data_IF_618309219994
#
_entry.id   IF_618309219994
#
_cell.length_a   1.000
_cell.length_b   1.000
_cell.length_c   1.000
_cell.angle_alpha   90.00
_cell.angle_beta   90.00
_cell.angle_gamma   90.00
#
_symmetry.space_group_name_H-M   'P 1'
#
loop_
_entity.id
_entity.type
_entity.pdbx_description
1 polymer ?
#
# COMPACT_ATOMS: atom_id res chain seq x y z
N UNK A 1 3.42 -3.42 13.30
CA UNK A 1 4.38 -2.40 12.10
C UNK A 1 5.07 -3.02 10.56
N UNK A 2 5.56 -4.62 11.33
CA UNK A 2 5.77 -5.08 9.89
C UNK A 2 4.41 -5.42 8.87
N UNK A 3 3.49 -5.22 9.20
CA UNK A 3 2.78 -5.55 8.11
C UNK A 3 2.75 -4.12 6.87
N UNK A 4 3.17 -3.51 7.12
CA UNK A 4 2.68 -1.75 6.60
C UNK A 4 3.12 -2.38 4.75
N UNK A 5 4.11 -3.25 4.40
CA UNK A 5 4.13 -3.52 3.31
C UNK A 5 2.90 -4.85 2.49
N UNK A 6 1.60 -4.85 3.37
CA UNK A 6 0.46 -5.47 2.79
C UNK A 6 -0.47 -4.53 2.38
N UNK A 7 -0.18 -3.04 2.82
CA UNK A 7 -1.17 -2.02 2.55
C UNK A 7 -1.14 -2.12 0.79
N UNK A 8 0.26 -1.93 0.69
CA UNK A 8 0.19 -1.34 -1.19
C UNK A 8 0.05 -2.93 -1.59
N UNK A 9 0.36 -4.25 -1.26
CA UNK A 9 0.08 -5.47 -1.98
C UNK A 9 -1.18 -5.74 -1.81
N UNK A 10 -2.27 -5.36 -0.65
CA UNK A 10 -3.74 -6.03 -0.70
C UNK A 10 -4.42 -4.78 -1.81
N UNK A 11 -3.91 -3.28 -2.55
CA UNK A 11 -4.33 -2.91 -2.87
C UNK A 11 -3.96 -3.41 -4.60
N UNK A 12 -2.89 -3.73 -4.80
CA UNK A 12 -2.07 -3.95 -5.89
C UNK A 12 -3.28 -5.70 -6.57
N UNK A 13 -3.25 -6.02 -5.30
CA UNK A 13 -3.81 -7.18 -5.36
C UNK A 13 -5.62 -6.93 -6.25
N UNK A 14 -6.17 -6.12 -5.39
CA UNK A 14 -7.25 -6.07 -5.66
C UNK A 14 -7.26 -5.85 -7.55
N UNK A 15 -6.63 -5.15 -8.31
CA UNK A 15 -6.77 -4.61 -9.73
C UNK A 15 -6.97 -5.90 -10.41
N UNK A 16 -5.97 -6.74 -10.29
CA UNK A 16 -6.45 -7.55 -10.98
C UNK A 16 -7.43 -8.50 -11.03
N UNK A 17 -7.84 -8.83 -9.54
CA UNK A 17 -9.42 -9.51 -9.08
C UNK A 17 -10.32 -8.66 -9.39
N UNK A 18 -10.21 -7.44 -9.34
CA UNK A 18 -11.21 -6.51 -10.50
C UNK A 18 -11.52 -6.75 -11.64
N UNK A 19 -10.76 -7.18 -12.49
CA UNK A 19 -10.57 -7.30 -13.89
C UNK A 19 -10.96 -8.56 -14.39
N UNK A 20 -10.25 -9.84 -13.27
CA UNK A 20 -11.05 -11.42 -13.85
C UNK A 20 -12.21 -11.71 -13.47
N UNK A 21 -12.25 -11.21 -11.85
CA UNK A 21 -13.89 -11.37 -11.17
C UNK A 21 -14.22 -10.04 -11.34
N UNK A 22 -14.29 -9.39 -11.86
CA UNK A 22 -15.61 -8.04 -12.17
C UNK A 22 -16.86 -8.41 -13.24
N UNK A 23 -16.54 -9.18 -14.40
CA UNK A 23 -17.58 -9.99 -14.95
C UNK A 23 -18.48 -10.99 -14.33
N UNK A 24 -17.82 -11.11 -13.25
CA UNK A 24 -18.85 -12.55 -12.58
C UNK A 24 -19.84 -12.19 -11.37
N UNK A 25 -19.72 -10.57 -10.83
CA UNK A 25 -19.66 -9.95 -9.57
C UNK A 25 -21.04 -9.12 -10.15
N UNK A 26 -22.47 -9.42 -9.57
CA UNK A 26 -23.36 -8.07 -9.64
C UNK A 26 -23.05 -6.70 -8.84
N UNK A 27 -22.88 -6.05 -9.62
CA UNK A 27 -21.79 -4.54 -9.64
C UNK A 27 -21.05 -4.29 -10.12
N UNK A 28 -20.65 -4.86 -11.48
CA UNK A 28 -19.14 -4.49 -11.59
C UNK A 28 -18.33 -4.25 -11.10
N UNK A 29 -17.72 -5.19 -9.95
CA UNK A 29 -16.39 -5.10 -9.12
C UNK A 29 -16.39 -3.60 -8.45
N UNK A 30 -17.13 -2.53 -8.55
CA UNK A 30 -17.06 -1.59 -7.71
C UNK A 30 -17.27 -1.90 -6.04
N UNK A 31 -18.24 -2.74 -5.31
CA UNK A 31 -18.28 -3.46 -3.99
C UNK A 31 -16.47 -4.26 -3.58
N UNK A 32 -15.74 -4.10 -4.47
CA UNK A 32 -14.72 -5.56 -4.21
C UNK A 32 -13.56 -4.03 -4.26
N UNK A 33 -13.92 -3.14 -5.35
CA UNK A 33 -12.72 -1.98 -4.86
C UNK A 33 -12.62 -1.17 -3.66
N UNK A 34 -13.69 -0.86 -3.19
CA UNK A 34 -14.44 -0.30 -2.00
C UNK A 34 -13.94 -0.95 -0.48
N UNK A 35 -14.25 -2.48 -0.77
CA UNK A 35 -13.68 -3.31 0.63
C UNK A 35 -11.99 -3.46 0.62
N UNK A 36 -11.66 -3.39 -0.77
CA UNK A 36 -9.93 -3.10 -0.54
C UNK A 36 -9.55 -1.91 0.01
N UNK A 37 -9.90 -1.04 -0.23
CA UNK A 37 -9.65 0.23 -0.15
C UNK A 37 -10.05 0.19 1.26
N UNK A 38 -11.21 0.00 1.84
CA UNK A 38 -11.35 0.05 3.31
C UNK A 38 -10.67 -0.72 4.16
N UNK A 39 -10.61 -1.79 3.75
CA UNK A 39 -9.36 -2.89 4.29
C UNK A 39 -8.17 -1.94 4.15
N UNK A 40 -7.67 -1.76 3.58
CA UNK A 40 -6.39 -0.93 3.32
C UNK A 40 -6.31 0.55 4.48
N UNK A 41 -7.28 0.78 4.53
CA UNK A 41 -7.49 2.16 5.60
C UNK A 41 -7.33 1.85 6.72
N UNK A 42 -8.02 0.70 7.25
CA UNK A 42 -8.38 -0.18 8.37
C UNK A 42 -6.70 -0.97 8.72
N UNK A 43 -6.44 -1.31 7.96
CA UNK A 43 -4.77 -1.60 8.29
C UNK A 43 -3.87 0.11 8.30
N UNK A 44 -3.59 1.02 7.80
CA UNK A 44 -3.00 2.26 7.87
C UNK A 44 -3.74 2.36 9.60
N UNK A 45 -4.64 2.51 9.88
CA UNK A 45 -4.81 2.84 11.69
C UNK A 45 -4.12 1.78 12.42
N UNK A 46 -3.88 0.51 11.78
CA UNK A 46 -3.04 -0.65 12.91
C UNK A 46 -1.35 -0.32 12.62
N UNK A 47 -1.02 0.06 11.24
CA UNK A 47 0.24 0.97 11.46
C UNK A 47 0.77 2.37 12.59
N UNK A 48 -0.27 3.34 11.94
CA UNK A 48 -0.02 4.39 12.99
C UNK A 48 -0.25 4.50 14.55
N UNK A 49 -1.07 3.96 14.91
CA UNK A 49 -1.21 2.74 16.23
C UNK A 49 0.17 2.57 16.64
N UNK A 50 0.51 1.34 15.90
CA UNK A 50 2.13 0.84 16.23
C UNK A 50 2.85 2.03 16.19
N UNK A 51 3.05 3.00 14.97
CA UNK A 51 4.03 3.86 14.93
C UNK A 51 4.18 4.70 16.31
N UNK A 52 2.78 4.79 17.04
CA UNK A 52 2.70 6.10 18.11
C UNK A 52 2.85 5.40 19.16
N UNK A 53 3.03 4.11 19.00
CA UNK A 53 3.90 2.87 20.00
C UNK A 53 4.86 2.72 20.08
N UNK A 54 5.76 2.77 18.73
CA UNK A 54 7.07 2.71 19.01
C UNK A 54 8.04 3.46 19.52
N UNK A 55 9.05 2.48 20.06
CA UNK A 55 10.47 2.95 21.06
C UNK A 55 11.53 2.92 20.20
N UNK A 56 12.57 3.99 20.26
CA UNK A 56 14.08 3.41 19.95
C UNK A 56 14.34 1.67 20.25
N UNK A 57 14.01 1.49 20.88
CA UNK A 57 13.93 -0.11 21.64
C UNK A 57 13.17 -1.26 20.72
N UNK A 58 12.56 -0.34 19.42
CA UNK A 58 11.71 -1.60 19.03
C UNK A 58 12.44 -2.52 17.77
N UNK A 59 12.57 -3.13 17.32
CA UNK A 59 13.37 -3.54 16.22
C UNK A 59 12.93 -3.29 14.44
N UNK A 60 14.19 -3.07 14.50
CA UNK A 60 14.53 -1.75 13.16
C UNK A 60 14.06 -1.07 13.15
N UNK A 61 13.80 -0.10 14.23
CA UNK A 61 13.65 1.67 14.45
C UNK A 61 14.59 2.18 15.03
N UNK A 62 15.13 3.22 15.05
CA UNK A 62 16.14 3.98 15.40
C UNK A 62 15.54 5.34 14.93
N UNK A 63 16.42 6.58 16.11
CA UNK A 63 16.45 8.21 16.08
C UNK A 63 17.43 8.75 15.10
N UNK A 64 16.70 9.56 14.22
CA UNK A 64 18.15 9.61 12.96
C UNK A 64 18.93 10.91 13.79
N UNK A 65 20.57 10.67 14.00
CA UNK A 65 21.12 11.77 14.20
C UNK A 65 20.74 13.28 13.09
N UNK A 66 20.02 13.33 11.96
CA UNK A 66 20.01 14.40 11.41
C UNK A 66 18.95 14.91 12.20
N UNK A 67 17.81 14.34 11.76
CA UNK A 67 16.10 14.93 12.17
C UNK A 67 15.50 14.87 13.44
N UNK A 68 16.22 14.15 14.35
CA UNK A 68 15.39 13.69 15.79
C UNK A 68 14.68 13.10 15.95
N UNK A 69 14.32 12.48 14.69
CA UNK A 69 12.96 11.51 13.95
C UNK A 69 12.96 10.05 14.37
N UNK A 70 11.86 9.42 14.99
CA UNK A 70 11.72 8.09 15.14
C UNK A 70 12.08 7.49 13.37
N UNK A 71 12.74 6.67 13.13
CA UNK A 71 12.31 6.05 11.62
C UNK A 71 12.58 4.52 11.78
N UNK A 72 12.33 3.75 11.22
CA UNK A 72 11.97 2.55 10.97
C UNK A 72 12.23 1.63 9.67
N UNK A 73 13.04 1.06 9.91
CA UNK A 73 13.19 0.44 8.14
C UNK A 73 13.00 -1.11 8.12
N UNK A 74 12.50 -1.47 6.99
CA UNK A 74 12.39 -3.07 6.99
C UNK A 74 12.52 -3.11 5.64
N UNK A 75 13.71 -4.13 5.21
CA UNK A 75 14.49 -4.52 4.25
C UNK A 75 14.54 -5.77 4.27
N UNK A 76 14.30 -6.63 2.88
CA UNK A 76 14.30 -7.80 2.11
C UNK A 76 15.06 -7.65 1.21
N UNK A 77 15.96 -8.71 0.69
CA UNK A 77 16.76 -8.96 -0.35
C UNK A 77 15.87 -9.49 -1.69
N UNK A 78 15.53 -8.37 -2.63
CA UNK A 78 14.85 -9.19 -3.66
C UNK A 78 15.35 -10.01 -4.69
N UNK A 79 16.78 -9.57 -4.99
CA UNK A 79 17.31 -10.16 -5.99
C UNK A 79 18.66 -10.41 -6.13
N UNK A 80 19.77 -11.37 -6.24
CA UNK A 80 20.76 -11.44 -6.26
C UNK A 80 21.30 -11.28 -7.11
N UNK A 81 22.41 -10.66 -7.80
CA UNK A 81 22.44 -10.41 -8.96
C UNK A 81 24.13 -10.60 -9.27
N UNK A 82 24.14 -11.86 -9.34
CA UNK A 82 25.61 -12.64 -9.76
C UNK A 82 25.53 -14.17 -9.13
N UNK A 83 26.94 -15.06 -9.70
CA UNK A 83 27.19 -16.03 -9.57
C UNK A 83 27.72 -16.58 -8.27
N UNK A 84 27.17 -17.70 -7.32
CA UNK A 84 27.70 -18.10 -6.01
C UNK A 84 28.44 -17.98 -6.16
N UNK A 85 29.65 -17.00 -4.73
CA UNK A 85 31.01 -17.48 -4.96
C UNK A 85 31.61 -16.69 -5.66
N UNK A 86 31.69 -15.39 -6.61
CA UNK A 86 32.50 -14.43 -7.44
C UNK A 86 32.07 -13.15 -6.73
N UNK A 87 32.92 -12.65 -6.80
CA UNK A 87 33.37 -10.60 -6.10
C UNK A 87 31.99 -9.87 -6.41
N UNK A 88 31.87 -10.15 -7.49
CA UNK A 88 30.79 -9.20 -8.46
C UNK A 88 29.07 -9.38 -7.80
N UNK A 89 28.94 -10.39 -7.04
CA UNK A 89 27.50 -10.41 -6.51
C UNK A 89 26.76 -9.27 -5.98
N UNK A 90 25.71 -8.44 -6.39
CA UNK A 90 25.25 -7.01 -6.28
C UNK A 90 23.78 -8.01 -5.40
N UNK A 91 23.45 -7.72 -4.16
CA UNK A 91 22.77 -7.83 -3.75
C UNK A 91 21.56 -6.67 -4.36
N UNK A 92 20.30 -6.72 -4.26
CA UNK A 92 19.55 -5.85 -4.44
C UNK A 92 18.46 -6.11 -2.85
N UNK A 93 18.40 -4.53 -2.54
CA UNK A 93 17.33 -4.82 -1.48
C UNK A 93 16.11 -4.28 -1.64
N UNK A 94 14.82 -4.62 -1.54
CA UNK A 94 13.47 -4.02 -1.37
C UNK A 94 12.98 -3.54 -0.45
N UNK A 95 12.99 -2.25 0.07
CA UNK A 95 12.52 -2.09 1.61
C UNK A 95 11.37 -0.97 1.57
N UNK A 96 10.81 -0.81 3.31
CA UNK A 96 9.90 0.24 3.20
C UNK A 96 10.71 0.99 4.30
N UNK A 97 10.21 2.62 4.21
CA UNK A 97 11.10 3.31 5.47
C UNK A 97 10.05 3.97 6.22
N UNK A 98 9.43 3.85 7.13
CA UNK A 98 8.22 4.73 7.97
C UNK A 98 8.57 5.63 9.08
N UNK A 99 8.73 6.57 8.58
CA UNK A 99 8.92 7.80 9.10
C UNK A 99 7.26 8.91 9.52
N UNK A 100 7.62 9.60 10.28
CA UNK A 100 6.73 10.51 10.94
C UNK A 100 5.87 11.06 9.51
N UNK A 101 6.76 11.31 8.26
CA UNK A 101 6.00 11.76 6.74
C UNK A 101 5.64 10.84 6.10
N UNK A 102 5.69 9.91 6.27
CA UNK A 102 5.95 8.32 5.62
C UNK A 102 4.04 8.31 5.75
N UNK A 103 4.04 7.95 7.03
CA UNK A 103 2.83 7.49 7.80
C UNK A 103 2.06 8.55 7.68
N UNK A 104 1.85 10.13 7.39
CA UNK A 104 0.83 11.37 7.41
C UNK A 104 0.84 10.89 5.89
N UNK A 105 1.58 10.67 4.68
CA UNK A 105 1.31 10.53 3.45
C UNK A 105 0.33 9.01 3.02
N UNK A 106 0.74 8.07 3.88
CA UNK A 106 0.14 6.69 3.53
C UNK A 106 -1.51 6.79 3.75
N UNK A 107 -1.98 7.79 5.29
CA UNK A 107 -2.63 8.06 6.03
C UNK A 107 -4.24 8.99 4.59
N UNK A 108 -3.17 10.28 4.26
CA UNK A 108 -4.02 11.30 3.35
C UNK A 108 -4.28 10.40 1.91
N UNK A 109 -2.99 9.32 1.32
CA UNK A 109 -3.74 8.83 0.09
C UNK A 109 -5.03 7.74 0.43
N UNK A 110 -4.74 7.36 1.82
CA UNK A 110 -5.65 6.13 1.62
C UNK A 110 -7.23 6.72 2.00
N UNK A 111 -6.89 7.81 2.83
CA UNK A 111 -8.59 8.28 3.40
C UNK A 111 -9.32 9.34 1.93
N UNK A 112 -7.76 9.76 1.16
CA UNK A 112 -8.47 10.59 -0.59
C UNK A 112 -9.11 9.72 -1.58
N UNK A 113 -8.47 8.37 -1.53
CA UNK A 113 -8.85 7.12 -2.22
C UNK A 113 -10.25 6.72 -1.56
N UNK A 114 -10.56 6.24 -0.44
CA UNK A 114 -11.70 5.95 0.00
C UNK A 114 -12.29 6.73 -0.20
N UNK A 115 -12.58 8.14 -0.18
CA UNK A 115 -13.63 9.29 -0.35
C UNK A 115 -13.93 9.22 -2.00
N UNK A 116 -12.76 9.36 -3.19
CA UNK A 116 -12.76 8.57 -4.40
C UNK A 116 -13.77 8.05 -4.94
N UNK A 117 -13.90 7.31 -4.16
CA UNK A 117 -14.41 5.33 -4.25
C UNK A 117 -15.93 5.74 -4.32
N UNK A 118 -16.13 6.05 -2.99
CA UNK A 118 -17.09 6.67 -2.42
C UNK A 118 -18.02 7.47 -3.42
N UNK A 119 -17.42 8.50 -3.86
CA UNK A 119 -18.04 9.80 -4.37
C UNK A 119 -18.34 8.73 -6.01
N UNK A 120 -17.86 8.10 -6.39
CA UNK A 120 -17.76 7.73 -7.73
C UNK A 120 -18.77 6.54 -7.86
N UNK A 121 -19.06 5.86 -6.97
CA UNK A 121 -20.31 4.88 -6.86
C UNK A 121 -21.34 5.79 -7.43
N UNK A 122 -21.58 7.27 -6.65
CA UNK A 122 -22.54 8.34 -7.55
C UNK A 122 -22.37 8.73 -8.77
N UNK A 123 -21.26 8.82 -9.00
CA UNK A 123 -21.02 9.40 -10.50
C UNK A 123 -21.16 8.76 -11.17
N UNK A 124 -20.63 7.58 -11.08
CA UNK A 124 -20.59 6.67 -12.63
C UNK A 124 -22.15 5.64 -12.43
N UNK A 125 -22.80 6.20 -11.72
CA UNK A 125 -24.46 5.47 -12.34
C UNK A 125 -24.62 5.17 -13.82
N UNK A 126 -24.96 4.24 -14.10
CA UNK A 126 -24.98 3.96 -15.53
C UNK A 126 -24.28 3.58 -16.42
N UNK A 127 -23.11 3.86 -15.95
CA UNK A 127 -22.01 3.84 -17.01
C UNK A 127 -21.54 2.20 -17.50
N UNK A 128 -21.68 1.87 -18.38
CA UNK A 128 -21.13 0.05 -19.07
C UNK A 128 -19.53 0.02 -18.24
N UNK A 129 -18.71 0.33 -17.70
CA UNK A 129 -17.39 0.71 -17.67
C UNK A 129 -16.78 0.89 -16.46
N UNK A 130 -17.70 1.08 -15.43
CA UNK A 130 -17.57 1.59 -14.13
C UNK A 130 -16.33 0.57 -13.80
N UNK A 131 -16.75 -0.99 -13.81
CA UNK A 131 -15.23 -2.34 -13.29
C UNK A 131 -13.84 -1.66 -13.78
N UNK A 132 -13.73 -1.22 -14.91
CA UNK A 132 -12.27 -1.00 -15.06
C UNK A 132 -11.96 0.35 -14.76
N UNK A 133 -12.77 1.15 -14.44
CA UNK A 133 -12.57 2.57 -13.94
C UNK A 133 -11.96 2.30 -12.72
N UNK A 134 -12.74 1.58 -11.67
CA UNK A 134 -12.51 0.65 -10.69
C UNK A 134 -11.30 -0.18 -10.46
N UNK A 135 -10.35 -0.83 -11.49
CA UNK A 135 -9.68 -1.65 -11.61
C UNK A 135 -8.61 -0.47 -11.46
N UNK A 136 -8.66 0.46 -11.86
CA UNK A 136 -7.52 1.49 -12.82
C UNK A 136 -7.10 2.07 -11.92
N UNK A 137 -8.17 2.75 -10.88
CA UNK A 137 -8.36 3.32 -9.68
C UNK A 137 -7.09 2.60 -8.37
N UNK A 138 -7.76 1.33 -7.97
CA UNK A 138 -7.04 1.05 -7.48
C UNK A 138 -5.68 0.00 -7.93
N UNK A 139 -5.40 0.25 -9.07
CA UNK A 139 -3.59 0.53 -9.76
C UNK A 139 -2.89 1.45 -9.38
N UNK A 140 -3.76 2.74 -9.39
CA UNK A 140 -3.02 4.30 -9.11
C UNK A 140 -2.84 4.03 -7.60
N UNK A 141 -3.95 3.62 -6.45
CA UNK A 141 -3.64 3.86 -5.22
C UNK A 141 -2.53 2.79 -4.83
N UNK A 142 -2.37 1.35 -5.31
CA UNK A 142 -1.20 0.48 -5.26
C UNK A 142 -0.32 1.57 -5.41
N UNK A 143 0.35 1.89 -6.93
CA UNK A 143 1.32 2.45 -6.73
C UNK A 143 1.81 3.72 -6.21
N UNK A 144 0.77 4.33 -5.44
CA UNK A 144 1.04 5.51 -4.72
C UNK A 144 1.58 5.20 -3.48
N UNK A 145 1.00 4.38 -2.91
CA UNK A 145 1.18 3.41 -2.07
C UNK A 145 2.74 2.78 -1.88
N UNK A 146 3.38 2.57 -2.94
CA UNK A 146 4.79 1.56 -2.89
C UNK A 146 5.71 2.85 -3.13
N UNK A 147 5.20 3.87 -3.83
CA UNK A 147 6.43 5.61 -4.04
C UNK A 147 6.54 6.17 -2.41
#
# INVERSE_FOLDING_TARGET
>A
MELAWLIPVLSFAAAPLIVVLGRLLPGNGSFLAILAIGGGFGLFWFVFAGFLSASPDTPGCFTSPDSGTLTCIYQRVWFHAGLPGMPDSVELTWGIIIDPLSVAMLGLVTFVALMVQVYSLGYMRGDPRIGWYFAVHALFVASMLTL
#
